data_IF_319174478983
#
_entry.id   IF_319174478983
#
_cell.length_a   1.000
_cell.length_b   1.000
_cell.length_c   1.000
_cell.angle_alpha   90.00
_cell.angle_beta   90.00
_cell.angle_gamma   90.00
#
_symmetry.space_group_name_H-M   'P 1'
#
loop_
_entity.id
_entity.type
_entity.pdbx_description
1 polymer ?
#
# COMPACT_ATOMS: atom_id res chain seq x y z
N UNK A 1 -6.21 -20.88 22.70
CA UNK A 1 -5.69 -21.63 21.27
C UNK A 1 -5.01 -20.95 21.08
N UNK A 2 -3.37 -21.04 21.60
CA UNK A 2 -2.31 -20.70 21.67
C UNK A 2 -1.55 -21.22 20.46
N UNK A 3 -1.25 -20.59 19.16
CA UNK A 3 -0.99 -21.27 17.86
C UNK A 3 0.62 -21.72 18.02
N UNK A 4 1.52 -22.90 18.06
CA UNK A 4 2.20 -23.81 18.38
C UNK A 4 3.14 -23.18 17.61
N UNK A 5 2.98 -23.13 16.24
CA UNK A 5 3.91 -22.86 14.97
C UNK A 5 4.69 -22.13 15.00
N UNK A 6 5.06 -20.90 15.95
CA UNK A 6 5.79 -20.20 16.26
C UNK A 6 7.46 -20.23 17.05
N UNK A 7 7.37 -21.42 17.20
CA UNK A 7 8.81 -21.85 17.97
C UNK A 7 9.66 -22.57 18.09
N UNK A 8 10.38 -22.56 16.53
CA UNK A 8 11.39 -22.71 15.47
C UNK A 8 12.73 -21.16 15.99
N UNK A 9 12.73 -21.13 16.71
CA UNK A 9 14.24 -20.45 16.91
C UNK A 9 15.15 -21.00 17.01
N UNK A 10 16.21 -20.09 15.97
CA UNK A 10 17.75 -20.85 15.83
C UNK A 10 18.63 -20.59 17.27
N UNK A 11 19.08 -22.01 17.48
CA UNK A 11 20.10 -21.60 18.68
C UNK A 11 21.24 -21.93 17.98
N UNK A 12 21.91 -20.65 18.08
CA UNK A 12 23.75 -20.34 17.91
C UNK A 12 24.32 -21.30 18.54
N UNK A 13 25.71 -21.51 17.99
CA UNK A 13 26.44 -22.20 17.92
C UNK A 13 27.02 -22.07 19.70
N UNK A 14 26.96 -20.26 20.40
CA UNK A 14 27.08 -20.58 21.81
C UNK A 14 26.27 -20.82 22.70
N UNK A 15 24.83 -21.49 22.43
CA UNK A 15 23.70 -22.15 22.96
C UNK A 15 22.71 -20.57 23.50
N UNK A 16 22.72 -19.56 22.68
CA UNK A 16 21.58 -18.47 22.95
C UNK A 16 20.55 -18.81 22.09
N UNK A 17 19.80 -18.68 22.81
CA UNK A 17 17.82 -18.62 21.91
C UNK A 17 18.02 -17.14 21.27
N UNK A 18 18.24 -16.96 20.03
CA UNK A 18 17.91 -16.11 19.48
C UNK A 18 15.81 -15.57 19.47
N UNK A 19 15.64 -14.91 20.25
CA UNK A 19 14.26 -14.50 19.72
C UNK A 19 13.76 -14.52 18.14
N UNK A 20 12.81 -15.20 18.04
CA UNK A 20 12.14 -15.50 16.51
C UNK A 20 12.43 -14.41 15.87
N UNK A 21 13.21 -13.64 14.80
CA UNK A 21 13.48 -12.75 14.25
C UNK A 21 12.21 -12.12 13.34
N UNK A 22 11.52 -11.39 13.89
CA UNK A 22 10.40 -10.55 13.13
C UNK A 22 11.53 -10.04 12.61
N UNK A 23 11.05 -10.11 10.60
CA UNK A 23 11.35 -9.72 9.71
C UNK A 23 11.09 -8.64 9.44
N UNK A 24 11.19 -7.20 9.07
CA UNK A 24 9.98 -5.96 8.95
C UNK A 24 9.60 -6.35 7.32
N UNK A 25 8.96 -5.40 7.17
CA UNK A 25 7.56 -5.85 6.16
C UNK A 25 7.98 -5.84 4.76
N UNK A 26 7.77 -6.95 3.89
CA UNK A 26 8.04 -6.77 2.43
C UNK A 26 7.31 -5.69 1.95
N UNK A 27 7.57 -5.23 0.89
CA UNK A 27 6.69 -3.73 -0.14
C UNK A 27 7.16 -3.92 -1.28
N UNK A 28 6.36 -3.98 -2.12
CA UNK A 28 7.15 -3.47 -3.60
C UNK A 28 7.63 -2.22 -3.12
N UNK A 29 8.49 -1.60 -4.36
CA UNK A 29 9.41 -0.22 -4.13
C UNK A 29 10.56 -0.12 -4.97
N UNK A 30 10.05 0.13 -5.86
CA UNK A 30 10.26 0.94 -7.70
C UNK A 30 10.07 2.60 -7.52
N UNK A 31 10.11 3.16 -6.65
CA UNK A 31 9.58 4.67 -6.51
C UNK A 31 8.94 5.09 -7.82
N UNK A 32 8.43 6.03 -8.55
CA UNK A 32 7.54 6.39 -9.28
C UNK A 32 8.25 6.01 -10.91
N UNK A 33 7.20 4.74 -11.11
CA UNK A 33 7.13 4.16 -12.48
C UNK A 33 5.66 4.98 -13.85
N UNK A 34 6.04 4.17 -15.15
CA UNK A 34 4.82 4.79 -16.21
C UNK A 34 4.41 2.95 -15.58
N UNK A 35 2.76 4.01 -15.92
CA UNK A 35 1.51 2.40 -15.77
C UNK A 35 0.57 2.85 -16.62
N UNK A 36 0.39 1.48 -17.07
CA UNK A 36 -1.20 1.65 -18.09
C UNK A 36 -2.36 1.51 -17.30
N UNK A 37 -2.40 1.24 -15.97
CA UNK A 37 -3.73 1.05 -14.80
C UNK A 37 -4.57 2.40 -14.97
N UNK A 38 -5.81 2.45 -15.46
CA UNK A 38 -6.38 3.59 -15.94
C UNK A 38 -7.07 3.76 -14.83
N UNK A 39 -6.79 2.93 -13.23
CA UNK A 39 -7.67 3.85 -12.00
C UNK A 39 -9.14 2.73 -11.86
N UNK A 40 -9.52 2.22 -12.36
CA UNK A 40 -10.64 1.39 -12.39
C UNK A 40 -10.79 -0.21 -12.43
N UNK A 41 -11.50 -0.91 -11.72
CA UNK A 41 -11.29 -2.28 -10.80
C UNK A 41 -10.02 -2.60 -10.48
N UNK A 42 -8.89 -3.61 -10.63
CA UNK A 42 -7.93 -3.80 -9.83
C UNK A 42 -6.84 -3.96 -10.88
N UNK A 43 -5.72 -3.19 -10.38
CA UNK A 43 -4.47 -2.80 -11.19
C UNK A 43 -3.20 -3.82 -10.42
N UNK A 44 -2.23 -4.62 -11.24
CA UNK A 44 -1.06 -4.79 -10.30
C UNK A 44 0.10 -3.25 -10.74
N UNK A 45 0.98 -3.50 -9.81
CA UNK A 45 1.80 -2.18 -9.77
C UNK A 45 2.88 -2.71 -10.73
N UNK A 46 2.99 -3.60 -11.48
CA UNK A 46 3.99 -4.23 -12.42
C UNK A 46 5.37 -3.68 -11.99
N UNK A 47 5.47 -3.84 -10.43
CA UNK A 47 6.57 -3.52 -9.97
C UNK A 47 8.04 -4.97 -9.56
N UNK A 48 8.98 -5.31 -10.44
CA UNK A 48 9.28 -5.98 -9.86
C UNK A 48 10.57 -6.22 -8.97
N UNK A 49 10.68 -5.04 -7.78
CA UNK A 49 11.64 -4.84 -6.66
C UNK A 49 10.63 -5.12 -5.47
N UNK A 50 10.89 -6.08 -4.72
CA UNK A 50 10.50 -6.28 -3.27
C UNK A 50 11.57 -5.70 -2.37
N UNK A 51 11.49 -5.56 -1.55
CA UNK A 51 12.26 -4.68 -0.51
C UNK A 51 12.15 -4.71 1.12
N UNK A 52 12.68 -5.58 1.86
CA UNK A 52 12.56 -5.51 3.57
C UNK A 52 12.69 -3.66 4.13
N UNK A 53 11.42 -3.07 4.24
CA UNK A 53 11.32 -2.53 4.95
C UNK A 53 12.59 -1.90 6.10
N UNK A 54 13.17 -0.45 6.50
CA UNK A 54 13.88 -0.07 7.06
C UNK A 54 13.24 -0.29 8.63
N UNK A 55 12.20 0.02 8.85
CA UNK A 55 11.51 0.25 10.02
C UNK A 55 10.19 -0.78 10.22
N UNK A 56 10.63 -1.22 11.71
CA UNK A 56 9.73 -2.49 12.20
C UNK A 56 8.11 -1.83 11.98
N UNK A 57 7.52 -0.85 11.81
CA UNK A 57 6.37 0.18 11.89
C UNK A 57 6.10 0.65 10.61
N UNK A 58 7.13 0.48 9.78
CA UNK A 58 6.95 0.94 8.71
C UNK A 58 5.48 -0.32 7.54
N UNK A 59 4.75 0.45 6.91
CA UNK A 59 3.59 0.05 6.02
C UNK A 59 3.94 0.21 4.23
N UNK A 60 3.34 -0.90 3.54
CA UNK A 60 4.05 -0.23 2.30
C UNK A 60 2.10 0.16 1.92
N UNK A 61 3.07 1.38 1.05
CA UNK A 61 2.45 2.34 0.34
C UNK A 61 2.03 2.42 -1.19
N UNK A 62 1.10 2.41 -1.84
CA UNK A 62 1.01 2.57 -3.47
C UNK A 62 0.40 4.10 -3.81
N UNK A 63 0.92 5.28 -4.30
CA UNK A 63 0.44 5.80 -5.04
C UNK A 63 0.17 5.97 -6.63
N UNK A 64 -1.13 6.07 -7.04
CA UNK A 64 -1.57 6.28 -8.42
C UNK A 64 -1.91 7.53 -8.86
N UNK A 65 -1.49 8.17 -10.12
CA UNK A 65 -1.12 9.87 -10.10
C UNK A 65 -1.65 9.30 -11.99
N UNK A 66 -2.85 10.43 -12.19
CA UNK A 66 -2.86 10.42 -13.79
C UNK A 66 -2.50 12.04 -14.16
N UNK A 67 -1.53 12.17 -15.36
CA UNK A 67 -0.97 13.06 -15.86
C UNK A 67 -2.18 13.18 -16.94
N UNK A 68 -1.67 14.18 -18.09
CA UNK A 68 -2.57 14.08 -18.78
C UNK A 68 -2.70 13.04 -19.92
N UNK A 69 -1.58 12.54 -20.64
CA UNK A 69 -2.09 11.61 -20.85
C UNK A 69 -1.77 9.50 -20.55
N UNK A 70 -1.07 9.17 -19.38
CA UNK A 70 -0.26 8.79 -18.49
C UNK A 70 -0.90 8.50 -17.34
N UNK A 71 -0.54 7.58 -16.71
CA UNK A 71 -0.74 7.14 -15.45
C UNK A 71 0.71 6.66 -15.24
N UNK A 72 0.72 6.72 -13.71
CA UNK A 72 2.18 6.55 -12.85
C UNK A 72 1.66 5.97 -11.22
N UNK A 73 2.33 4.61 -10.75
CA UNK A 73 2.37 4.28 -9.80
C UNK A 73 3.82 4.52 -9.04
N UNK A 74 3.81 4.77 -8.24
CA UNK A 74 4.63 5.29 -7.08
C UNK A 74 4.80 3.90 -5.39
N UNK A 75 5.60 2.61 -5.71
CA UNK A 75 5.55 2.10 -4.43
C UNK A 75 6.60 2.24 -4.08
N UNK A 76 6.47 2.10 -1.76
CA UNK A 76 7.42 2.52 -1.33
C UNK A 76 6.89 1.70 0.03
N UNK A 77 8.32 1.54 1.22
CA UNK A 77 7.65 1.59 2.38
C UNK A 77 7.74 2.91 2.81
N UNK A 78 6.81 3.46 3.59
CA UNK A 78 6.53 4.41 4.47
C UNK A 78 6.52 4.44 6.22
N UNK A 79 6.61 5.41 7.10
CA UNK A 79 6.59 5.63 8.33
C UNK A 79 5.01 6.29 8.53
N UNK A 80 3.45 5.85 9.03
CA UNK A 80 2.34 6.10 8.86
C UNK A 80 2.25 7.31 10.13
N UNK A 81 3.08 7.31 11.12
CA UNK A 81 3.47 8.84 12.09
C UNK A 81 3.87 10.27 11.37
N UNK A 82 4.41 9.83 9.84
CA UNK A 82 4.74 11.44 9.31
C UNK A 82 3.71 11.44 8.14
N UNK A 83 3.62 12.41 8.03
CA UNK A 83 2.72 12.74 6.62
C UNK A 83 3.30 12.49 5.33
N UNK A 84 2.96 11.48 4.09
CA UNK A 84 3.13 11.54 3.02
C UNK A 84 2.67 12.54 2.35
N UNK A 85 3.83 13.30 1.89
CA UNK A 85 3.91 14.46 0.98
C UNK A 85 2.83 15.62 1.46
N UNK A 86 2.49 15.69 2.93
CA UNK A 86 1.69 16.50 3.72
C UNK A 86 0.67 16.04 3.26
N UNK A 87 0.21 14.77 3.23
CA UNK A 87 -0.78 13.89 3.35
C UNK A 87 -1.02 12.91 4.88
N UNK A 88 -1.96 12.80 5.86
CA UNK A 88 -2.13 12.06 6.40
C UNK A 88 -2.97 10.87 5.90
N UNK A 89 -1.83 9.48 6.26
CA UNK A 89 -2.68 8.38 5.99
C UNK A 89 -3.68 8.06 7.06
N UNK A 90 -4.59 7.61 6.78
CA UNK A 90 -6.21 6.49 7.36
C UNK A 90 -5.88 5.69 7.32
N UNK A 91 -5.44 4.87 6.66
CA UNK A 91 -5.72 3.23 5.95
C UNK A 91 -5.06 2.30 6.25
N UNK A 92 -3.49 2.83 7.14
CA UNK A 92 -2.34 1.91 7.43
C UNK A 92 -2.62 0.64 8.47
N UNK A 93 -3.51 0.20 8.77
CA UNK A 93 -4.10 -1.11 9.77
C UNK A 93 -4.78 -1.61 8.29
N UNK A 94 -4.89 -1.16 6.92
CA UNK A 94 -5.62 -1.90 6.01
C UNK A 94 -4.91 -3.67 6.02
N UNK A 95 -5.26 -4.12 5.37
CA UNK A 95 -4.56 -5.75 4.79
C UNK A 95 -4.27 -5.56 3.31
N UNK A 96 -5.35 -4.94 2.47
CA UNK A 96 -5.59 -4.33 1.43
C UNK A 96 -5.02 -3.14 1.06
N UNK A 97 -4.96 -2.70 0.07
CA UNK A 97 -4.35 -1.66 -0.70
C UNK A 97 -5.57 -1.26 -1.68
N UNK A 98 -6.61 -0.52 -0.70
CA UNK A 98 -7.73 0.15 -1.38
C UNK A 98 -7.51 1.35 -1.60
N UNK A 99 -7.36 2.18 -3.13
CA UNK A 99 -7.00 3.14 -3.57
C UNK A 99 -8.36 4.20 -3.41
N UNK A 100 -7.70 5.24 -2.06
CA UNK A 100 -9.03 6.43 -2.01
C UNK A 100 -7.91 8.22 -2.71
N UNK A 101 -9.15 8.31 -2.63
CA UNK A 101 -8.21 9.93 -3.46
C UNK A 101 -8.17 11.26 -2.74
N UNK A 102 -7.12 11.48 -2.79
CA UNK A 102 -6.88 12.67 -1.98
C UNK A 102 -6.14 13.55 -3.13
N UNK A 103 -6.58 15.07 -2.21
CA UNK A 103 -6.05 16.54 -2.99
C UNK A 103 -5.05 16.89 -2.55
N UNK A 104 -3.89 16.73 -3.73
CA UNK A 104 -2.90 17.00 -2.81
C UNK A 104 -2.41 18.75 -4.24
N UNK A 105 -1.19 19.68 -4.01
CA UNK A 105 -0.87 20.47 -4.73
C UNK A 105 -0.82 20.34 -6.32
N UNK A 106 -0.39 19.63 -6.64
CA UNK A 106 -0.34 18.68 -7.72
C UNK A 106 -1.35 18.07 -8.32
N UNK A 107 -2.21 18.26 -8.09
CA UNK A 107 -3.69 17.49 -8.67
C UNK A 107 -4.46 16.27 -7.94
N UNK A 108 -5.10 16.15 -7.94
CA UNK A 108 -5.94 14.81 -7.71
C UNK A 108 -5.24 13.64 -7.52
N UNK A 109 -4.51 12.89 -6.93
CA UNK A 109 -3.88 11.44 -6.72
C UNK A 109 -4.73 10.49 -5.63
N UNK A 110 -4.47 9.53 -5.87
CA UNK A 110 -5.09 8.24 -5.27
C UNK A 110 -3.70 7.25 -4.73
N UNK A 111 -3.95 7.15 -3.23
CA UNK A 111 -3.08 6.31 -2.53
C UNK A 111 -3.98 5.25 -1.51
N UNK A 112 -2.85 4.11 -1.02
CA UNK A 112 -3.49 3.00 -0.21
C UNK A 112 -2.00 2.77 0.44
N UNK A 113 -2.77 2.10 1.62
CA UNK A 113 -1.39 2.05 2.43
C UNK A 113 -2.54 0.66 2.92
N UNK A 114 -1.05 -0.64 2.96
CA UNK A 114 -1.41 -1.82 3.53
C UNK A 114 -0.78 -2.51 4.59
N UNK A 115 -0.76 -3.38 5.59
CA UNK A 115 0.21 -4.38 6.08
C UNK A 115 0.80 -5.61 5.59
N UNK A 116 -0.16 -5.99 4.99
CA UNK A 116 0.20 -7.58 4.56
C UNK A 116 1.62 -7.64 3.17
N UNK A 117 2.73 -8.65 3.45
CA UNK A 117 3.58 -8.54 2.37
C UNK A 117 3.10 -8.39 1.13
N UNK A 118 4.07 -7.44 0.44
CA UNK A 118 3.37 -7.12 -0.98
C UNK A 118 2.19 -6.68 -1.34
N UNK A 119 1.54 -5.85 -0.51
CA UNK A 119 0.08 -5.68 -0.52
C UNK A 119 -0.36 -4.36 -1.40
N UNK A 120 0.68 -3.94 -1.66
CA UNK A 120 1.06 -2.57 -2.10
C UNK A 120 1.09 -2.81 -3.85
N UNK A 121 1.35 -4.80 -4.24
CA UNK A 121 1.35 -4.90 -5.54
C UNK A 121 -0.10 -5.05 -6.27
N UNK A 122 -1.08 -4.82 -5.29
CA UNK A 122 -2.17 -4.91 -5.94
C UNK A 122 -3.19 -3.85 -5.49
N UNK A 123 -3.09 -3.46 -6.65
CA UNK A 123 -4.36 -2.08 -6.39
C UNK A 123 -5.39 -2.11 -6.86
N UNK A 124 -6.53 -2.05 -5.59
CA UNK A 124 -8.04 -1.92 -5.37
C UNK A 124 -8.82 -0.59 -6.00
N UNK A 125 -9.36 -0.40 -6.52
CA UNK A 125 -10.16 1.14 -7.06
C UNK A 125 -11.32 0.56 -6.54
N UNK A 126 -12.18 1.06 -5.57
CA UNK A 126 -13.51 1.29 -5.42
C UNK A 126 -14.00 1.37 -6.70
N UNK A 127 -15.18 1.03 -6.90
CA UNK A 127 -16.15 1.04 -8.20
C UNK A 127 -16.31 2.51 -7.93
N UNK A 128 -16.33 3.74 -8.81
CA UNK A 128 -16.63 4.96 -8.80
C UNK A 128 -17.97 5.10 -8.23
N UNK A 129 -18.61 5.98 -7.23
CA UNK A 129 -19.27 6.25 -7.14
C UNK A 129 -19.64 7.11 -8.11
N UNK A 130 -20.65 6.59 -9.54
CA UNK A 130 -21.38 7.12 -10.41
C UNK A 130 -22.51 7.64 -9.51
N UNK A 131 -22.07 8.97 -9.39
CA UNK A 131 -23.54 10.05 -9.16
C UNK A 131 -24.74 8.98 -8.83
N UNK A 132 -25.25 8.88 -8.21
CA UNK A 132 -26.54 9.09 -7.28
C UNK A 132 -27.00 10.39 -7.44
N UNK A 133 -26.82 10.85 -8.85
CA UNK A 133 -27.90 11.95 -8.84
C UNK A 133 -29.48 11.74 -8.26
N UNK A 134 -29.95 12.53 -7.05
CA UNK A 134 -31.22 11.81 -7.56
C UNK A 134 -32.20 12.41 -9.03
N UNK A 135 -32.14 11.47 -9.22
CA UNK A 135 -33.16 11.52 -10.02
C UNK A 135 -34.30 12.06 -9.89
N UNK A 136 -34.43 13.53 -10.16
CA UNK A 136 -35.97 14.07 -10.08
C UNK A 136 -37.01 13.52 -10.74
N UNK A 137 -37.82 13.00 -10.42
CA UNK A 137 -38.98 12.59 -10.78
C UNK A 137 -39.57 13.75 -10.90
N UNK A 138 -39.49 14.53 -11.75
CA UNK A 138 -40.15 15.23 -12.72
C UNK A 138 -41.72 14.75 -13.13
N UNK A 139 -42.68 15.02 -11.93
CA UNK A 139 -44.55 14.54 -12.59
C UNK A 139 -44.70 14.10 -13.83
#
# INVERSE_FOLDING_TARGET
MTNILNLIGCVSPDGMFQPPFSLNKLCKFCDVESSSCNGTGSCLSNCSITSICRLEHEVCIAIWRKNDSNYSIETLCHDPSKPLYGIELDDYNSSMCTMKEKKSSGGPLYICSCTEEECNDNLAFAPGEYLLTPTVSVN
#
